data_IF_331987101174
#
_entry.id   IF_331987101174
#
_cell.length_a   1.000
_cell.length_b   1.000
_cell.length_c   1.000
_cell.angle_alpha   90.00
_cell.angle_beta   90.00
_cell.angle_gamma   90.00
#
_symmetry.space_group_name_H-M   'P 1'
#
loop_
_entity.id
_entity.type
_entity.pdbx_description
1 polymer ?
#
# COMPACT_ATOMS: atom_id res chain seq x y z
N UNK A 1 -16.23 16.60 -10.53
CA UNK A 1 -15.81 16.45 -12.07
C UNK A 1 -16.70 16.64 -13.24
N UNK A 2 -16.93 17.43 -13.78
CA UNK A 2 -17.86 16.99 -14.99
C UNK A 2 -17.22 17.08 -16.76
N UNK A 3 -17.59 15.70 -17.04
CA UNK A 3 -16.94 15.64 -18.60
C UNK A 3 -17.31 17.45 -19.36
N UNK A 4 -16.44 17.93 -19.70
CA UNK A 4 -16.03 19.08 -20.33
C UNK A 4 -16.42 19.66 -21.96
N UNK A 5 -15.89 18.75 -22.51
CA UNK A 5 -16.25 18.39 -23.82
C UNK A 5 -15.74 17.00 -24.59
N UNK A 6 -15.88 16.59 -26.07
CA UNK A 6 -16.25 15.06 -26.50
C UNK A 6 -17.76 15.07 -26.51
N UNK A 7 -18.18 13.84 -26.66
CA UNK A 7 -19.49 13.45 -26.88
C UNK A 7 -20.24 13.38 -25.65
N UNK A 8 -19.47 13.32 -24.85
CA UNK A 8 -20.12 12.84 -23.21
C UNK A 8 -20.28 14.28 -22.53
N UNK A 9 -19.97 15.52 -23.25
CA UNK A 9 -19.79 16.51 -22.34
C UNK A 9 -21.24 17.22 -21.89
N UNK A 10 -21.27 17.76 -20.58
CA UNK A 10 -22.26 17.75 -19.73
C UNK A 10 -23.38 16.77 -19.80
N UNK A 11 -23.25 15.58 -20.02
CA UNK A 11 -23.93 13.98 -19.65
C UNK A 11 -22.91 13.54 -18.86
N UNK A 12 -21.82 13.53 -18.41
CA UNK A 12 -21.28 12.93 -17.31
C UNK A 12 -20.96 13.46 -15.99
N UNK A 13 -20.88 13.93 -14.98
CA UNK A 13 -20.17 14.40 -14.17
C UNK A 13 -19.76 12.74 -12.86
N UNK A 14 -18.82 13.00 -12.17
CA UNK A 14 -18.09 12.05 -11.04
C UNK A 14 -18.13 13.02 -9.77
N UNK A 15 -18.13 12.50 -8.85
CA UNK A 15 -18.08 13.23 -7.35
C UNK A 15 -17.41 11.87 -6.94
N UNK A 16 -16.03 12.74 -6.27
CA UNK A 16 -15.18 11.22 -5.62
C UNK A 16 -15.13 11.40 -3.70
N UNK A 17 -14.89 10.48 -3.33
CA UNK A 17 -14.97 10.60 -1.77
C UNK A 17 -13.42 9.68 -1.40
N UNK A 18 -13.02 10.15 -0.30
CA UNK A 18 -12.15 9.62 0.04
C UNK A 18 -12.14 8.75 1.20
N UNK A 19 -13.12 8.18 1.31
CA UNK A 19 -13.26 7.64 2.81
C UNK A 19 -13.67 8.41 4.37
N UNK A 20 -13.03 9.71 3.80
CA UNK A 20 -13.04 10.51 5.37
C UNK A 20 -14.20 11.65 5.55
N UNK A 21 -15.10 11.04 4.34
CA UNK A 21 -16.38 12.18 4.42
C UNK A 21 -17.66 11.73 5.90
N UNK A 22 -18.01 13.01 6.60
CA UNK A 22 -18.65 13.13 7.46
C UNK A 22 -20.20 12.93 7.26
N UNK A 23 -20.44 12.85 5.86
CA UNK A 23 -22.24 13.22 5.46
C UNK A 23 -22.15 12.37 4.52
N UNK A 24 -23.55 12.38 3.99
CA UNK A 24 -24.06 11.36 2.42
C UNK A 24 -23.71 12.32 1.51
N UNK A 25 -23.61 12.10 0.52
CA UNK A 25 -23.76 12.71 -0.89
C UNK A 25 -25.37 13.63 -1.30
N UNK A 26 -25.69 15.04 -0.80
CA UNK A 26 -27.02 15.54 -0.84
C UNK A 26 -27.50 15.11 -2.24
N UNK A 27 -26.82 14.90 -3.20
CA UNK A 27 -27.43 15.11 -4.28
C UNK A 27 -27.85 13.74 -4.75
N UNK A 28 -27.29 12.30 -4.22
CA UNK A 28 -27.76 10.73 -4.31
C UNK A 28 -29.04 10.90 -3.24
N UNK A 29 -28.80 11.47 -2.32
CA UNK A 29 -30.11 11.20 -1.23
C UNK A 29 -31.22 11.98 -1.55
N UNK A 30 -31.11 13.58 -2.31
CA UNK A 30 -32.12 14.17 -2.85
C UNK A 30 -32.70 13.33 -4.55
N UNK A 31 -32.13 12.91 -5.27
CA UNK A 31 -32.38 12.00 -6.58
C UNK A 31 -32.87 10.94 -6.61
N UNK A 32 -32.44 10.37 -5.02
CA UNK A 32 -33.18 8.75 -4.77
C UNK A 32 -34.58 8.75 -5.79
N UNK A 33 -34.16 7.28 -5.86
CA UNK A 33 -35.10 6.80 -7.08
C UNK A 33 -35.44 5.13 -6.89
N UNK A 34 -36.16 4.53 -5.96
CA UNK A 34 -37.73 5.30 -5.11
C UNK A 34 -37.12 6.05 -3.97
N UNK A 35 -37.64 7.17 -3.63
CA UNK A 35 -37.46 7.87 -2.59
C UNK A 35 -37.41 7.38 -1.60
N UNK A 36 -35.97 7.21 -0.83
CA UNK A 36 -35.42 6.55 0.50
C UNK A 36 -34.75 5.83 0.12
N UNK A 37 -34.10 5.30 -1.38
CA UNK A 37 -33.10 4.80 -1.87
C UNK A 37 -31.76 4.59 -0.79
N UNK A 38 -31.63 5.85 -0.99
CA UNK A 38 -30.32 6.46 -0.24
C UNK A 38 -30.79 8.10 0.47
N UNK A 39 -30.07 7.62 2.00
CA UNK A 39 -30.67 8.87 3.34
C UNK A 39 -29.42 9.31 3.47
N UNK A 40 -29.59 10.09 4.44
CA UNK A 40 -28.01 10.57 4.78
C UNK A 40 -27.76 9.76 5.85
N UNK A 41 -27.75 8.62 6.05
CA UNK A 41 -27.28 7.44 6.75
C UNK A 41 -26.56 6.62 5.96
N UNK A 42 -26.46 7.05 4.77
CA UNK A 42 -25.69 6.57 3.64
C UNK A 42 -24.56 6.99 3.48
N UNK A 43 -23.74 7.23 4.63
CA UNK A 43 -22.49 8.30 4.30
C UNK A 43 -20.63 7.60 3.64
N UNK A 44 -20.78 6.05 4.02
CA UNK A 44 -20.35 5.27 3.39
C UNK A 44 -18.61 5.41 4.03
N UNK A 45 -18.67 5.90 5.28
CA UNK A 45 -17.52 6.17 6.48
C UNK A 45 -16.53 4.99 5.75
N UNK A 46 -15.14 5.60 5.84
CA UNK A 46 -14.21 4.15 5.62
C UNK A 46 -14.14 3.96 4.26
N UNK A 47 -14.83 4.27 3.82
CA UNK A 47 -14.78 3.37 2.03
C UNK A 47 -14.74 4.46 0.87
N UNK A 48 -13.24 4.59 -0.02
CA UNK A 48 -13.29 5.29 -0.86
C UNK A 48 -14.64 4.79 -2.47
N UNK A 49 -15.24 5.77 -2.60
CA UNK A 49 -16.04 5.48 -3.62
C UNK A 49 -16.12 6.45 -4.85
N UNK A 50 -16.68 6.08 -5.89
CA UNK A 50 -17.02 7.37 -7.13
C UNK A 50 -18.21 7.49 -7.17
N UNK A 51 -19.13 8.30 -7.66
CA UNK A 51 -20.09 8.57 -7.70
C UNK A 51 -20.04 9.14 -9.09
N UNK A 52 -21.02 8.45 -10.03
CA UNK A 52 -20.84 8.50 -11.45
C UNK A 52 -22.40 8.96 -11.78
N UNK A 53 -22.33 10.15 -11.77
CA UNK A 53 -23.93 10.68 -12.91
C UNK A 53 -23.83 10.71 -14.09
N UNK A 54 -24.71 10.10 -15.21
CA UNK A 54 -24.46 10.44 -16.06
C UNK A 54 -26.26 10.35 -16.57
N UNK A 55 -26.23 11.48 -17.63
CA UNK A 55 -27.36 11.65 -18.65
C UNK A 55 -28.26 11.24 -19.42
N UNK A 56 -28.63 10.01 -19.82
CA UNK A 56 -29.15 9.20 -21.15
C UNK A 56 -29.41 9.90 -22.37
N UNK A 57 -28.57 9.89 -23.29
CA UNK A 57 -28.74 10.27 -24.57
C UNK A 57 -28.67 9.31 -25.69
N UNK A 58 -30.04 9.52 -25.95
CA UNK A 58 -29.98 8.08 -27.22
C UNK A 58 -29.06 8.09 -28.04
N UNK A 59 -28.37 9.32 -28.74
CA UNK A 59 -27.63 9.18 -29.83
C UNK A 59 -26.03 9.15 -29.14
N UNK A 60 -25.58 9.71 -28.13
CA UNK A 60 -24.48 9.73 -27.29
C UNK A 60 -23.74 8.72 -26.11
N UNK A 61 -24.91 8.44 -25.50
CA UNK A 61 -24.70 8.00 -24.37
C UNK A 61 -26.13 7.53 -23.88
N UNK A 62 -26.04 5.78 -24.92
CA UNK A 62 -27.27 5.00 -25.03
C UNK A 62 -27.47 3.66 -24.33
N UNK A 63 -25.99 3.50 -23.75
CA UNK A 63 -25.53 2.71 -22.72
C UNK A 63 -24.44 3.44 -21.72
N UNK A 64 -24.29 2.28 -20.65
CA UNK A 64 -23.46 2.54 -19.46
C UNK A 64 -21.73 2.32 -19.70
N UNK A 65 -21.44 2.98 -19.94
CA UNK A 65 -19.91 2.92 -20.37
C UNK A 65 -18.79 2.82 -19.19
N UNK A 66 -18.24 1.28 -19.70
CA UNK A 66 -16.85 1.10 -18.76
C UNK A 66 -16.07 2.11 -18.18
N UNK A 67 -15.67 2.25 -16.85
CA UNK A 67 -14.70 2.75 -16.39
C UNK A 67 -13.60 2.24 -16.03
N UNK A 68 -12.17 3.26 -16.67
CA UNK A 68 -10.92 2.95 -15.87
C UNK A 68 -10.52 3.99 -15.47
N UNK A 69 -10.04 3.56 -13.76
CA UNK A 69 -9.73 5.31 -13.06
C UNK A 69 -8.35 4.67 -12.50
N UNK A 70 -7.39 6.14 -12.33
CA UNK A 70 -5.94 6.04 -11.71
C UNK A 70 -6.31 6.06 -10.31
N UNK A 71 -5.84 5.57 -9.37
CA UNK A 71 -6.42 6.10 -8.03
C UNK A 71 -4.76 6.14 -7.04
N UNK A 72 -4.95 6.83 -6.71
CA UNK A 72 -3.74 7.13 -5.46
C UNK A 72 -4.48 6.18 -4.49
N UNK A 73 -3.86 5.15 -3.56
CA UNK A 73 -4.09 4.57 -2.55
C UNK A 73 -4.25 5.08 -0.77
N UNK A 74 -4.17 4.60 0.16
CA UNK A 74 -4.24 5.23 1.48
C UNK A 74 -3.02 5.74 1.74
N UNK A 75 -3.76 7.04 2.27
CA UNK A 75 -2.64 7.98 3.34
C UNK A 75 -1.86 6.97 4.32
N UNK A 76 -0.96 6.77 4.18
CA UNK A 76 0.01 6.07 5.41
C UNK A 76 0.55 6.68 5.96
N UNK A 77 1.05 6.25 7.26
CA UNK A 77 1.67 6.45 8.43
C UNK A 77 3.01 6.97 8.09
N UNK A 78 4.10 7.55 7.94
CA UNK A 78 5.31 8.08 7.71
C UNK A 78 5.98 7.71 9.05
N UNK A 79 6.73 6.66 9.58
CA UNK A 79 7.06 6.93 10.94
C UNK A 79 8.76 7.73 11.49
N UNK A 80 8.82 8.34 9.86
CA UNK A 80 10.17 9.12 9.94
C UNK A 80 9.89 10.99 9.80
N UNK A 81 8.55 10.85 9.69
CA UNK A 81 7.90 12.18 9.24
C UNK A 81 7.47 12.44 10.98
N UNK A 82 7.62 11.37 11.68
CA UNK A 82 7.25 11.88 13.56
C UNK A 82 7.92 12.21 14.20
N UNK A 83 7.95 13.49 14.85
CA UNK A 83 8.69 13.81 15.56
C UNK A 83 8.88 13.33 17.27
N UNK A 84 7.70 12.39 17.44
CA UNK A 84 7.56 11.94 18.71
C UNK A 84 8.24 10.42 18.81
N UNK A 85 8.63 9.84 18.20
CA UNK A 85 9.43 8.55 17.86
C UNK A 85 10.99 8.59 17.44
N UNK A 86 11.36 9.59 17.41
CA UNK A 86 12.33 10.20 16.59
C UNK A 86 12.75 10.05 15.10
N UNK A 87 11.28 10.61 14.62
CA UNK A 87 11.67 11.20 12.72
C UNK A 87 11.57 13.05 13.46
N UNK A 88 11.19 13.88 11.81
CA UNK A 88 10.83 15.13 12.47
C UNK A 88 9.92 15.49 11.23
N UNK A 89 8.43 15.41 11.76
CA UNK A 89 7.38 16.43 11.18
C UNK A 89 6.32 16.24 11.98
N UNK A 90 5.26 16.53 11.26
CA UNK A 90 3.88 16.06 12.25
C UNK A 90 3.28 14.89 12.03
N UNK A 91 3.70 13.97 11.21
CA UNK A 91 2.43 12.27 11.52
C UNK A 91 2.36 12.22 12.79
N UNK A 92 1.18 11.54 13.32
CA UNK A 92 1.28 11.14 14.16
C UNK A 92 0.52 9.90 14.19
N UNK A 93 0.84 8.66 14.95
CA UNK A 93 0.27 7.27 15.02
C UNK A 93 -1.28 7.81 15.26
N UNK A 94 -2.26 7.08 15.03
CA UNK A 94 -3.80 7.30 15.69
C UNK A 94 -4.53 8.49 14.99
N UNK A 95 -3.82 9.43 14.09
CA UNK A 95 -4.10 10.46 13.37
C UNK A 95 -4.10 10.77 12.35
N UNK A 96 -4.75 10.19 11.44
CA UNK A 96 -5.27 9.86 9.52
C UNK A 96 -4.79 11.30 9.20
N UNK A 97 -5.54 12.09 9.29
CA UNK A 97 -5.63 13.63 8.84
C UNK A 97 -3.52 13.78 8.85
N UNK A 98 -3.17 13.17 9.48
CA UNK A 98 -1.53 13.54 9.63
C UNK A 98 -0.73 13.05 8.62
N UNK A 99 -1.63 11.75 8.40
CA UNK A 99 -1.05 11.05 7.00
C UNK A 99 -0.80 11.29 5.84
N UNK A 100 -0.22 10.99 4.77
CA UNK A 100 0.11 11.40 3.36
C UNK A 100 0.30 9.99 1.99
N UNK A 101 -0.33 10.30 1.04
CA UNK A 101 0.11 8.99 0.38
C UNK A 101 1.54 8.90 -0.31
N UNK A 102 1.88 7.70 -0.61
CA UNK A 102 3.70 7.18 -0.36
C UNK A 102 3.53 6.47 -1.52
N UNK A 103 4.49 6.08 -2.09
CA UNK A 103 5.09 5.09 -3.34
C UNK A 103 6.06 3.93 -2.56
N UNK A 104 6.35 4.34 -1.17
CA UNK A 104 7.60 3.49 -0.32
C UNK A 104 6.77 2.64 -0.01
N UNK A 105 7.03 1.16 -0.46
CA UNK A 105 6.79 -0.60 0.39
C UNK A 105 6.99 -0.45 1.40
N UNK A 106 8.14 0.13 2.10
CA UNK A 106 8.85 -0.28 3.84
C UNK A 106 7.62 0.76 4.17
N UNK A 107 6.77 1.57 4.22
CA UNK A 107 6.23 2.82 4.46
C UNK A 107 4.47 1.27 4.89
N UNK A 108 4.28 0.98 3.16
CA UNK A 108 3.61 0.18 3.15
C UNK A 108 3.51 -0.81 3.87
N UNK A 109 4.35 -1.96 3.73
CA UNK A 109 4.74 -2.88 5.30
C UNK A 109 4.49 -2.37 6.77
N UNK A 110 5.12 -0.81 6.49
CA UNK A 110 5.00 -0.81 8.09
C UNK A 110 3.28 -0.70 8.37
N UNK A 111 2.52 -0.15 7.68
CA UNK A 111 0.99 0.41 8.39
C UNK A 111 0.59 -0.71 7.78
N UNK A 112 0.86 -1.81 6.92
CA UNK A 112 -0.21 -3.05 7.33
C UNK A 112 0.05 -4.04 8.83
N UNK A 113 1.44 -3.95 9.15
CA UNK A 113 1.79 -4.62 9.76
C UNK A 113 1.01 -4.04 11.15
N UNK A 114 1.17 -2.63 11.65
CA UNK A 114 0.02 -2.24 12.34
C UNK A 114 -1.01 -2.15 12.14
N UNK A 115 -1.58 -2.55 11.05
CA UNK A 115 -2.91 -2.66 11.04
C UNK A 115 -4.13 -1.38 10.55
N UNK A 116 -4.20 -1.56 9.41
CA UNK A 116 -5.49 -0.43 9.05
C UNK A 116 -6.70 -0.68 9.65
N UNK A 117 -7.30 0.30 10.75
CA UNK A 117 -8.63 0.79 11.78
C UNK A 117 -9.17 1.37 11.02
N UNK A 118 -10.43 1.37 11.50
CA UNK A 118 -11.68 2.49 11.18
C UNK A 118 -12.59 2.83 12.35
N UNK A 119 -12.87 3.87 13.08
CA UNK A 119 -13.81 3.60 13.88
C UNK A 119 -12.80 2.49 15.37
N UNK A 120 -12.11 2.63 15.58
CA UNK A 120 -11.52 1.20 16.31
C UNK A 120 -11.75 0.03 16.21
N UNK A 121 -12.19 -0.31 14.67
CA UNK A 121 -12.60 -1.80 14.10
C UNK A 121 -11.62 -1.93 13.30
N UNK A 122 -10.40 -3.08 13.39
CA UNK A 122 -9.28 -3.44 12.29
C UNK A 122 -10.48 -4.55 11.37
N UNK A 123 -10.12 -3.80 10.06
CA UNK A 123 -10.82 -4.29 8.65
C UNK A 123 -9.56 -5.13 8.14
N UNK A 124 -8.28 -4.44 8.26
CA UNK A 124 -6.96 -5.39 7.28
C UNK A 124 -6.42 -5.34 7.91
N UNK A 125 -4.70 -5.99 7.59
CA UNK A 125 -3.51 -6.11 8.51
C UNK A 125 -3.31 -6.96 9.57
N UNK A 126 -2.17 -6.99 10.35
CA UNK A 126 -1.28 -7.61 10.99
C UNK A 126 -1.88 -7.24 12.65
N UNK A 127 -2.38 -6.27 12.85
CA UNK A 127 -2.36 -5.76 14.76
C UNK A 127 -1.43 -5.37 15.38
N UNK A 128 -0.06 -5.64 14.85
CA UNK A 128 1.46 -5.78 15.58
C UNK A 128 1.43 -4.83 16.56
N UNK A 129 2.25 -4.74 17.74
CA UNK A 129 2.49 -3.39 18.65
C UNK A 129 3.51 -3.05 17.70
N UNK A 130 3.64 -1.35 18.24
CA UNK A 130 4.69 -0.72 17.63
C UNK A 130 6.57 -1.28 18.20
N UNK A 131 6.11 -1.82 19.91
CA UNK A 131 7.52 -2.44 19.98
C UNK A 131 8.10 -3.61 19.61
N UNK A 132 7.00 -4.61 18.43
CA UNK A 132 7.77 -5.42 17.72
C UNK A 132 8.24 -5.25 16.68
N UNK A 133 8.32 -3.68 15.96
CA UNK A 133 8.18 -3.35 15.21
C UNK A 133 9.49 -2.24 14.83
N UNK A 134 10.44 -2.73 15.18
CA UNK A 134 11.93 -1.65 15.14
C UNK A 134 12.10 -0.85 14.21
N UNK A 135 11.52 0.66 14.63
CA UNK A 135 11.89 1.90 13.76
C UNK A 135 12.63 2.37 12.91
N UNK A 136 14.19 2.13 13.52
CA UNK A 136 15.33 1.99 13.10
C UNK A 136 15.87 1.50 12.07
N UNK A 137 15.53 -0.07 12.19
CA UNK A 137 15.49 -1.31 10.79
C UNK A 137 14.77 -0.55 9.75
N UNK A 138 13.52 -0.47 10.16
CA UNK A 138 12.60 0.17 9.01
C UNK A 138 12.90 1.61 8.51
N UNK A 139 13.44 2.30 9.46
CA UNK A 139 13.73 3.74 8.74
C UNK A 139 14.66 3.47 7.89
N UNK A 140 16.07 2.65 7.90
CA UNK A 140 17.08 2.13 7.14
C UNK A 140 16.36 1.48 6.18
N UNK A 141 15.43 0.67 5.68
CA UNK A 141 15.01 -0.08 4.90
C UNK A 141 14.20 0.94 3.67
N UNK A 142 13.10 1.94 4.60
CA UNK A 142 12.71 3.06 3.85
C UNK A 142 13.56 4.07 2.83
N UNK A 143 14.96 4.78 4.19
CA UNK A 143 15.72 5.26 3.25
C UNK A 143 16.24 4.61 1.92
N UNK A 144 16.66 3.32 2.15
CA UNK A 144 16.90 2.69 0.50
C UNK A 144 15.89 2.75 -0.01
N UNK A 145 14.84 1.82 -0.15
CA UNK A 145 14.02 2.67 -1.45
C UNK A 145 13.73 3.53 -1.75
N UNK A 146 13.77 5.21 -1.16
CA UNK A 146 13.58 6.49 -1.22
C UNK A 146 15.47 7.16 -2.07
N UNK A 147 16.53 6.39 -2.03
CA UNK A 147 17.95 6.62 -2.63
C UNK A 147 17.06 6.54 -4.39
N UNK A 148 18.27 7.89 -4.81
CA UNK A 148 18.21 8.39 -5.94
C UNK A 148 18.69 7.79 -7.05
N UNK A 149 18.39 6.83 -7.88
CA UNK A 149 18.90 6.36 -8.69
C UNK A 149 18.45 6.52 -9.95
N UNK A 150 19.78 7.03 -11.06
CA UNK A 150 19.40 7.54 -12.03
C UNK A 150 18.15 8.33 -12.36
N UNK A 151 18.11 9.40 -11.24
CA UNK A 151 16.67 10.10 -11.11
C UNK A 151 15.39 10.08 -10.58
N UNK A 152 15.26 9.11 -10.72
CA UNK A 152 14.46 8.04 -9.86
C UNK A 152 14.42 7.41 -8.27
N UNK A 153 13.32 7.34 -7.32
CA UNK A 153 13.56 6.92 -6.54
C UNK A 153 13.88 5.02 -6.74
N UNK A 154 14.55 4.57 -6.38
CA UNK A 154 15.38 3.24 -6.16
C UNK A 154 14.13 2.18 -6.27
N UNK A 155 12.62 2.18 -5.87
CA UNK A 155 12.14 1.44 -5.35
C UNK A 155 10.93 2.24 -5.28
N UNK A 156 9.58 1.60 -5.85
CA UNK A 156 8.28 2.27 -5.75
C UNK A 156 7.50 0.98 -5.99
N UNK A 157 6.43 1.15 -5.43
CA UNK A 157 5.07 0.34 -5.17
C UNK A 157 3.91 0.82 -5.43
N UNK A 158 2.90 -0.05 -6.10
CA UNK A 158 1.66 0.50 -5.81
C UNK A 158 0.96 -1.32 -6.27
N UNK A 159 0.10 -1.42 -4.89
CA UNK A 159 -0.08 -2.87 -4.81
C UNK A 159 -1.89 -2.63 -4.00
N UNK A 160 -2.72 -3.22 -4.20
CA UNK A 160 -3.84 -3.77 -3.20
C UNK A 160 -3.82 -4.84 -2.60
N UNK A 161 -4.00 -4.38 -0.92
CA UNK A 161 -3.48 -5.61 -0.32
C UNK A 161 -5.14 -5.91 -0.07
N UNK A 162 -5.21 -7.64 -0.65
CA UNK A 162 -6.14 -8.53 -0.13
C UNK A 162 -6.09 -8.48 1.52
N UNK A 163 -7.68 -8.27 2.37
CA UNK A 163 -7.23 -8.96 3.77
C UNK A 163 -8.17 -10.57 3.94
N UNK A 164 -8.21 -11.15 2.58
CA UNK A 164 -8.74 -12.44 2.94
C UNK A 164 -8.19 -13.62 2.78
N UNK A 165 -6.55 -13.12 2.47
CA UNK A 165 -5.49 -13.71 2.23
C UNK A 165 -4.32 -14.02 2.94
N UNK A 166 -3.55 -14.84 3.01
CA UNK A 166 -2.78 -14.67 4.29
C UNK A 166 -1.59 -13.74 4.26
N UNK A 167 -1.27 -12.88 5.52
CA UNK A 167 -0.51 -11.97 5.66
C UNK A 167 0.74 -12.44 4.93
N UNK A 168 1.17 -13.17 4.66
CA UNK A 168 2.37 -13.66 4.35
C UNK A 168 2.35 -12.91 2.63
N UNK A 169 1.14 -13.43 2.08
CA UNK A 169 1.07 -12.93 0.65
C UNK A 169 0.96 -11.55 -0.06
N UNK A 170 0.45 -11.04 0.99
CA UNK A 170 0.50 -9.54 0.64
C UNK A 170 1.90 -8.73 1.25
N UNK A 171 2.87 -9.50 2.55
CA UNK A 171 4.43 -9.01 2.76
C UNK A 171 4.97 -9.14 1.60
N UNK A 172 4.86 -10.47 0.79
CA UNK A 172 5.59 -11.10 -0.22
C UNK A 172 5.37 -9.99 -0.89
N UNK A 173 4.29 -9.66 -2.05
CA UNK A 173 4.18 -8.89 -2.56
C UNK A 173 4.58 -7.47 -2.80
N UNK A 174 4.82 -7.03 -1.36
CA UNK A 174 5.24 -5.85 -1.37
C UNK A 174 6.58 -5.74 -1.30
N UNK A 175 7.25 -6.58 -0.71
CA UNK A 175 8.70 -7.24 -0.95
C UNK A 175 9.22 -7.20 -2.36
N UNK A 176 8.25 -7.98 -3.24
CA UNK A 176 9.07 -8.47 -4.10
C UNK A 176 9.27 -6.94 -4.84
N UNK A 177 9.01 -6.07 -4.93
CA UNK A 177 8.91 -4.44 -5.28
C UNK A 177 10.21 -3.45 -5.23
N UNK A 178 10.62 -4.36 -3.98
CA UNK A 178 11.82 -3.82 -3.26
C UNK A 178 13.16 -4.89 -3.48
N UNK A 179 13.07 -6.08 -4.03
CA UNK A 179 13.54 -7.21 -3.32
C UNK A 179 14.09 -7.25 -2.10
N UNK A 180 12.57 -6.94 -1.05
CA UNK A 180 13.27 -7.46 -0.22
C UNK A 180 13.23 -8.69 0.69
N UNK A 181 13.28 -9.04 1.87
CA UNK A 181 12.88 -9.99 2.92
C UNK A 181 12.51 -9.79 4.17
N UNK A 182 11.48 -10.38 4.53
CA UNK A 182 11.70 -10.05 6.12
C UNK A 182 12.50 -10.62 6.98
N UNK A 183 12.66 -10.52 7.99
CA UNK A 183 14.08 -10.77 9.27
C UNK A 183 12.88 -11.11 10.11
N UNK A 184 12.77 -11.85 10.89
CA UNK A 184 12.01 -12.19 12.05
C UNK A 184 13.53 -12.10 13.36
N UNK A 185 13.10 -11.98 14.74
CA UNK A 185 14.38 -11.82 15.47
C UNK A 185 13.82 -11.58 16.82
N UNK A 186 14.03 -11.64 18.49
CA UNK A 186 13.27 -11.09 19.48
C UNK A 186 13.81 -10.15 19.77
N UNK A 187 14.06 -8.63 18.83
CA UNK A 187 13.76 -7.51 18.64
C UNK A 187 12.35 -7.37 18.00
N UNK A 188 12.08 -8.22 17.15
CA UNK A 188 10.86 -8.02 16.05
C UNK A 188 10.78 -7.97 14.96
N UNK A 189 9.65 -7.75 14.16
CA UNK A 189 10.28 -7.83 13.02
C UNK A 189 10.52 -7.02 11.99
N UNK A 190 10.91 -7.15 10.51
CA UNK A 190 11.73 -5.67 9.62
C UNK A 190 12.00 -6.24 8.67
N UNK A 191 11.77 -5.76 7.35
CA UNK A 191 12.33 -5.70 5.83
C UNK A 191 13.85 -5.39 5.90
N UNK A 192 14.55 -6.42 5.35
CA UNK A 192 15.54 -5.97 4.49
C UNK A 192 15.66 -5.91 3.28
N UNK A 193 15.85 -4.77 2.59
CA UNK A 193 16.16 -4.81 1.13
C UNK A 193 16.81 -4.41 0.28
N UNK A 194 16.97 -4.85 -0.97
CA UNK A 194 17.50 -5.32 -1.87
C UNK A 194 18.43 -3.99 -2.37
N UNK A 195 19.85 -4.41 -1.22
CA UNK A 195 20.88 -3.08 -1.62
C UNK A 195 22.18 -3.71 -1.62
N UNK A 196 23.16 -3.08 -2.43
CA UNK A 196 24.93 -3.95 -2.15
C UNK A 196 25.32 -3.57 -0.73
N UNK A 197 25.39 -4.35 0.43
CA UNK A 197 25.93 -4.77 1.33
C UNK A 197 27.19 -4.95 1.34
N UNK A 198 28.31 -4.52 2.59
CA UNK A 198 29.35 -4.41 3.11
C UNK A 198 29.49 -6.58 3.34
N UNK A 199 30.71 -6.91 3.28
CA UNK A 199 30.64 -8.27 3.37
C UNK A 199 31.10 -8.25 5.30
N UNK A 200 29.91 -8.89 5.73
CA UNK A 200 29.99 -8.85 7.57
C UNK A 200 30.35 -9.65 7.96
N UNK A 201 31.33 -11.06 7.19
CA UNK A 201 31.75 -11.99 7.62
C UNK A 201 32.57 -12.77 6.11
N UNK A 202 33.37 -13.58 6.28
CA UNK A 202 34.00 -14.20 5.42
C UNK A 202 34.06 -15.54 6.12
N UNK A 203 33.52 -16.62 5.06
CA UNK A 203 33.50 -18.28 5.45
C UNK A 203 34.51 -18.48 4.64
N UNK A 204 35.54 -19.30 5.24
CA UNK A 204 36.68 -20.60 4.56
C UNK A 204 35.94 -21.88 4.27
N UNK A 205 37.03 -22.14 3.50
CA UNK A 205 36.76 -23.99 3.93
C UNK A 205 36.97 -24.41 5.28
N UNK A 206 38.07 -23.44 5.87
CA UNK A 206 38.09 -24.05 7.19
C UNK A 206 37.05 -23.90 8.57
N UNK A 207 36.04 -22.98 8.03
CA UNK A 207 34.63 -22.80 9.28
C UNK A 207 33.86 -23.90 8.41
N UNK A 208 33.82 -24.93 7.57
CA UNK A 208 33.43 -25.47 7.52
C UNK A 208 32.99 -26.83 8.70
N UNK A 209 31.68 -27.52 9.24
CA UNK A 209 31.89 -28.26 10.12
C UNK A 209 32.29 -29.34 9.33
N UNK A 210 33.90 -29.87 9.79
CA UNK A 210 34.18 -31.62 9.89
C UNK A 210 33.24 -32.55 10.01
N UNK A 211 32.54 -33.41 9.30
CA UNK A 211 31.74 -34.57 9.85
C UNK A 211 30.70 -34.85 8.88
N UNK A 212 29.97 -33.92 7.99
CA UNK A 212 28.69 -33.74 7.48
C UNK A 212 29.36 -33.87 5.53
N UNK A 213 28.79 -35.07 4.74
CA UNK A 213 28.85 -34.95 3.12
C UNK A 213 28.35 -33.36 2.69
N UNK A 214 29.81 -32.74 2.12
CA UNK A 214 29.63 -31.82 1.76
C UNK A 214 28.74 -31.62 0.06
N UNK A 215 27.86 -31.48 0.14
CA UNK A 215 27.13 -31.00 -1.32
C UNK A 215 26.94 -29.97 -1.66
N UNK A 216 28.02 -29.68 -3.17
CA UNK A 216 28.49 -28.64 -3.67
C UNK A 216 27.76 -28.45 -5.24
N UNK A 217 26.96 -27.64 -5.42
CA UNK A 217 26.24 -27.08 -6.50
C UNK A 217 26.60 -25.89 -6.99
N UNK A 218 27.77 -25.96 -8.06
CA UNK A 218 28.24 -24.31 -8.30
C UNK A 218 27.00 -23.59 -9.58
N UNK A 219 26.11 -24.37 -9.87
CA UNK A 219 24.81 -23.24 -10.77
C UNK A 219 23.84 -23.86 -10.61
N UNK A 220 22.59 -23.26 -10.51
CA UNK A 220 21.14 -23.68 -10.41
C UNK A 220 20.93 -24.17 -11.75
N UNK A 221 19.69 -24.63 -11.74
CA UNK A 221 19.11 -25.16 -12.94
C UNK A 221 18.68 -24.20 -13.94
N UNK A 222 18.61 -23.95 -15.01
CA UNK A 222 17.92 -22.90 -16.00
C UNK A 222 16.55 -22.25 -15.59
N UNK A 223 16.08 -23.53 -15.04
CA UNK A 223 14.46 -23.29 -14.62
C UNK A 223 14.72 -21.94 -13.34
N UNK A 224 15.93 -22.11 -12.65
CA UNK A 224 15.87 -21.76 -11.46
C UNK A 224 16.83 -20.12 -11.66
N UNK A 225 17.40 -19.50 -12.70
CA UNK A 225 17.89 -18.45 -12.71
C UNK A 225 16.86 -17.44 -13.39
N UNK A 226 15.89 -17.40 -13.29
CA UNK A 226 14.96 -16.65 -13.32
C UNK A 226 14.28 -16.36 -11.95
N UNK A 227 14.31 -15.04 -11.64
CA UNK A 227 13.49 -13.97 -10.18
C UNK A 227 12.27 -13.76 -11.06
N UNK A 228 11.30 -14.10 -9.94
CA UNK A 228 9.47 -14.17 -10.62
C UNK A 228 9.68 -12.84 -11.99
N UNK A 229 9.09 -13.62 -12.16
CA UNK A 229 8.17 -12.50 -13.81
C UNK A 229 6.76 -11.95 -13.31
N UNK A 230 6.50 -11.24 -12.77
CA UNK A 230 5.47 -10.72 -12.16
C UNK A 230 4.60 -9.34 -13.16
#
# INVERSE_FOLDING_TARGET
>A
FTVASGDYAGRMSFVFYDGTQVSADDDLVDKANPTGRWTEEHVGHGQCYLIAKLTYDQEKLNSFPDFFFELRGARLYDFRKDSSVGGSGSHRWGNYATYEFTENPVVMDYNYRRGFSWNNDMFCGMGMDPEDLPIDKYAVAANICDEIVQGEKRYRCSVLLDCDVDHGDNIDALMQSCGGMVIDSVEGSWPLIGTAQPIVATFTDDDLVTGENVRFQRRRSMADLVNSVG
#
